data_IF_664558600846
#
_entry.id   IF_664558600846
#
_cell.length_a   1.000
_cell.length_b   1.000
_cell.length_c   1.000
_cell.angle_alpha   90.00
_cell.angle_beta   90.00
_cell.angle_gamma   90.00
#
_symmetry.space_group_name_H-M   'P 1'
#
loop_
_entity.id
_entity.type
_entity.pdbx_description
1 polymer ?
#
# COMPACT_ATOMS: atom_id res chain seq x y z
N UNK A 1 -12.00 1.44 -16.83
CA UNK A 1 -12.00 1.50 -15.39
C UNK A 1 -12.93 0.83 -14.54
N UNK A 2 -13.37 -0.36 -14.93
CA UNK A 2 -14.52 -0.83 -14.21
C UNK A 2 -14.06 -2.47 -13.71
N UNK A 3 -13.05 -3.01 -13.43
CA UNK A 3 -12.67 -4.38 -12.91
C UNK A 3 -12.05 -4.63 -12.03
N UNK A 4 -12.52 -4.87 -10.72
CA UNK A 4 -11.94 -5.40 -9.88
C UNK A 4 -10.94 -6.42 -9.23
N UNK A 5 -9.82 -6.53 -10.75
CA UNK A 5 -9.00 -7.24 -11.15
C UNK A 5 -7.18 -6.96 -10.57
N UNK A 6 -7.23 -7.64 -9.17
CA UNK A 6 -5.90 -7.76 -8.17
C UNK A 6 -4.43 -8.14 -9.26
N UNK A 7 -4.81 -9.11 -9.72
CA UNK A 7 -3.78 -9.58 -10.75
C UNK A 7 -4.11 -9.92 -12.06
N UNK A 8 -3.57 -10.27 -12.99
CA UNK A 8 -3.21 -10.52 -14.21
C UNK A 8 -1.97 -11.19 -14.38
N UNK A 9 -2.27 -12.27 -15.43
CA UNK A 9 -1.11 -13.16 -16.00
C UNK A 9 -0.92 -12.21 -17.33
N UNK A 10 0.71 -12.19 -17.11
CA UNK A 10 1.28 -11.42 -18.22
C UNK A 10 2.46 -12.13 -19.09
N UNK A 11 2.61 -12.07 -20.47
CA UNK A 11 3.91 -12.48 -20.71
C UNK A 11 5.16 -11.56 -20.37
N UNK A 12 6.49 -12.37 -20.04
CA UNK A 12 7.38 -11.90 -19.85
C UNK A 12 8.30 -11.87 -21.28
N UNK A 13 9.35 -11.45 -21.09
CA UNK A 13 10.77 -11.10 -21.92
C UNK A 13 11.97 -12.14 -20.96
N UNK A 14 11.78 -12.77 -19.83
CA UNK A 14 12.03 -13.90 -19.45
C UNK A 14 11.47 -15.38 -20.10
N UNK A 15 10.48 -15.24 -20.09
CA UNK A 15 9.54 -16.23 -20.47
C UNK A 15 9.57 -16.81 -22.04
N UNK A 16 10.40 -16.13 -22.87
CA UNK A 16 10.16 -16.15 -24.01
C UNK A 16 11.22 -16.87 -25.08
N UNK A 17 10.56 -17.94 -25.05
CA UNK A 17 11.09 -18.78 -26.08
C UNK A 17 11.90 -18.78 -27.83
N UNK A 18 11.99 -17.67 -28.09
CA UNK A 18 12.97 -17.03 -29.24
C UNK A 18 14.36 -17.24 -28.92
N UNK A 19 15.10 -18.31 -29.54
CA UNK A 19 16.38 -18.67 -29.99
C UNK A 19 16.97 -17.39 -30.11
N UNK A 20 16.86 -16.26 -30.61
CA UNK A 20 17.85 -14.96 -30.92
C UNK A 20 16.92 -13.84 -30.82
N UNK A 21 17.06 -12.95 -29.54
CA UNK A 21 15.87 -11.84 -29.15
C UNK A 21 14.75 -12.16 -28.66
N UNK A 22 14.08 -11.17 -28.66
CA UNK A 22 12.50 -11.45 -27.91
C UNK A 22 11.57 -11.01 -29.35
N UNK A 23 10.67 -11.99 -29.05
CA UNK A 23 9.20 -12.32 -29.86
C UNK A 23 7.91 -10.38 -29.16
N UNK A 24 7.79 -10.29 -30.34
CA UNK A 24 6.95 -8.94 -29.99
C UNK A 24 5.69 -9.34 -29.10
N UNK A 25 4.93 -10.22 -28.70
CA UNK A 25 4.27 -10.02 -27.98
C UNK A 25 5.31 -10.81 -26.45
N UNK A 26 5.98 -11.38 -26.42
CA UNK A 26 6.84 -10.94 -25.06
C UNK A 26 7.18 -9.59 -24.37
N UNK A 27 7.52 -8.84 -25.13
CA UNK A 27 8.15 -7.72 -25.03
C UNK A 27 6.40 -6.49 -24.89
N UNK A 28 5.87 -6.39 -25.91
CA UNK A 28 4.82 -5.49 -26.22
C UNK A 28 4.26 -4.14 -26.96
N UNK A 29 4.72 -3.20 -26.31
CA UNK A 29 4.56 -1.97 -26.63
C UNK A 29 5.99 -1.18 -26.24
N UNK A 30 6.30 -0.45 -27.53
CA UNK A 30 6.98 0.56 -26.90
C UNK A 30 6.83 1.76 -26.82
N UNK A 31 7.43 1.77 -25.33
CA UNK A 31 6.60 3.16 -24.51
C UNK A 31 6.93 4.44 -25.55
N UNK A 32 8.20 4.75 -25.57
CA UNK A 32 8.87 5.81 -26.55
C UNK A 32 7.50 5.82 -28.21
N UNK A 33 6.64 5.24 -28.47
CA UNK A 33 6.14 5.18 -29.85
C UNK A 33 4.79 5.47 -29.36
N UNK A 34 4.73 4.49 -28.39
CA UNK A 34 3.20 3.96 -27.71
C UNK A 34 2.15 3.19 -28.66
N UNK A 35 3.37 2.33 -29.46
CA UNK A 35 2.70 1.25 -30.58
C UNK A 35 3.52 -0.10 -29.82
N UNK A 36 3.13 -1.20 -30.72
CA UNK A 36 3.14 -2.50 -30.82
C UNK A 36 5.06 -2.50 -31.28
N UNK A 37 5.83 -2.83 -30.75
CA UNK A 37 7.12 -3.27 -30.91
C UNK A 37 7.45 -3.26 -32.30
N UNK A 38 8.00 -2.99 -33.40
CA UNK A 38 8.49 -3.84 -34.34
C UNK A 38 9.47 -4.56 -34.67
N UNK A 39 9.37 -5.19 -35.59
CA UNK A 39 10.32 -6.56 -35.83
C UNK A 39 11.91 -5.72 -36.30
N UNK A 40 12.93 -6.34 -35.48
CA UNK A 40 13.90 -5.20 -35.84
C UNK A 40 14.78 -4.09 -34.48
N UNK A 41 13.48 -3.63 -33.87
CA UNK A 41 13.82 -2.71 -32.92
C UNK A 41 15.21 -3.25 -31.74
N UNK A 42 15.93 -2.44 -31.22
CA UNK A 42 16.74 -2.83 -30.06
C UNK A 42 16.26 -2.76 -28.95
N UNK A 43 15.45 -3.57 -28.49
CA UNK A 43 15.21 -3.38 -27.08
C UNK A 43 15.94 -3.30 -25.79
N UNK A 44 17.32 -4.44 -26.31
CA UNK A 44 18.03 -4.58 -25.07
C UNK A 44 18.98 -3.14 -25.02
N UNK A 45 19.20 -2.68 -25.89
CA UNK A 45 20.39 -1.30 -26.01
C UNK A 45 18.93 -0.37 -25.15
N UNK A 46 18.10 -0.17 -25.92
CA UNK A 46 16.80 0.70 -25.15
C UNK A 46 16.61 0.50 -23.94
N UNK A 47 16.57 -0.58 -23.13
CA UNK A 47 16.48 -0.96 -21.36
C UNK A 47 17.92 -0.99 -20.52
N UNK A 48 19.05 -0.78 -21.44
CA UNK A 48 20.33 -0.76 -20.67
C UNK A 48 20.24 1.40 -20.39
N UNK A 49 19.46 1.19 -21.49
CA UNK A 49 19.94 3.16 -21.56
C UNK A 49 18.62 3.75 -20.71
N UNK A 50 17.42 3.20 -20.76
CA UNK A 50 16.33 3.49 -19.50
C UNK A 50 16.61 3.07 -18.63
N UNK A 51 17.66 2.77 -17.90
CA UNK A 51 18.23 2.72 -16.58
C UNK A 51 19.84 3.15 -15.97
N UNK A 52 20.68 3.46 -17.04
CA UNK A 52 21.67 3.38 -17.59
C UNK A 52 21.88 5.31 -17.02
N UNK A 53 21.13 5.90 -18.27
CA UNK A 53 21.17 7.02 -17.89
C UNK A 53 20.52 7.87 -16.70
N UNK A 54 19.06 7.63 -16.69
CA UNK A 54 18.34 8.10 -15.33
C UNK A 54 19.45 7.47 -14.16
N UNK A 55 19.66 6.75 -13.83
CA UNK A 55 20.94 6.35 -12.66
C UNK A 55 22.08 7.26 -12.85
N UNK A 56 22.45 7.68 -13.69
CA UNK A 56 23.88 8.72 -13.81
C UNK A 56 23.42 9.67 -13.49
N UNK A 57 22.41 10.25 -13.79
CA UNK A 57 21.37 11.30 -13.98
C UNK A 57 21.15 11.87 -11.74
N UNK A 58 20.92 10.63 -11.62
CA UNK A 58 19.97 10.78 -10.34
C UNK A 58 21.25 11.33 -9.22
N UNK A 59 22.29 10.23 -9.51
CA UNK A 59 23.60 10.56 -8.76
C UNK A 59 24.07 12.03 -8.76
N UNK A 60 24.11 12.20 -10.21
CA UNK A 60 24.81 13.78 -10.14
C UNK A 60 23.48 14.30 -9.79
N UNK A 61 22.47 14.78 -9.87
CA UNK A 61 21.23 15.53 -8.84
C UNK A 61 21.08 15.20 -7.54
N UNK A 62 21.71 14.41 -6.96
CA UNK A 62 21.37 14.01 -5.39
C UNK A 62 22.70 14.26 -4.91
N UNK A 63 24.17 14.11 -5.63
CA UNK A 63 24.62 15.13 -5.09
C UNK A 63 24.99 16.48 -5.44
N UNK A 64 24.68 17.22 -6.47
CA UNK A 64 24.61 18.47 -6.71
C UNK A 64 23.62 19.41 -5.73
N UNK A 65 22.50 19.26 -5.50
CA UNK A 65 21.15 19.22 -4.22
C UNK A 65 21.90 18.75 -2.92
N UNK A 66 22.61 17.53 -2.91
CA UNK A 66 23.33 17.06 -1.13
C UNK A 66 23.22 17.91 -0.07
N UNK A 67 23.62 19.41 -0.70
CA UNK A 67 23.49 20.05 0.16
C UNK A 67 22.32 21.01 1.08
N UNK A 68 20.70 20.96 1.15
CA UNK A 68 19.99 21.41 1.10
C UNK A 68 19.01 20.18 1.84
N UNK A 69 19.60 19.62 2.65
CA UNK A 69 18.42 19.10 3.50
C UNK A 69 17.21 19.55 3.37
N UNK A 70 16.67 19.83 2.68
CA UNK A 70 15.12 20.20 2.86
C UNK A 70 13.97 18.71 2.43
N UNK A 71 13.92 17.94 3.90
CA UNK A 71 12.97 17.12 4.09
C UNK A 71 11.55 17.87 2.86
N UNK A 72 11.47 17.32 1.84
CA UNK A 72 10.08 17.77 1.68
C UNK A 72 9.12 17.24 2.24
N UNK A 73 8.38 17.52 3.46
CA UNK A 73 7.28 17.67 4.25
C UNK A 73 6.05 16.66 3.74
N UNK A 74 6.78 15.07 3.77
CA UNK A 74 5.64 14.02 3.26
C UNK A 74 3.96 14.67 3.64
N UNK A 75 3.47 15.07 2.60
CA UNK A 75 2.24 15.09 3.00
C UNK A 75 1.33 13.70 3.71
N UNK A 76 1.18 14.12 5.15
CA UNK A 76 0.32 12.89 6.14
C UNK A 76 -1.13 13.09 6.30
N UNK A 77 -1.95 13.72 5.85
CA UNK A 77 -3.05 14.31 5.44
C UNK A 77 -4.05 15.19 4.72
N UNK A 78 -4.71 15.12 4.47
CA UNK A 78 -5.64 15.84 3.50
C UNK A 78 -6.93 16.64 4.38
N UNK A 79 -6.30 18.40 4.91
CA UNK A 79 -7.33 19.01 4.95
C UNK A 79 -8.46 20.04 3.73
N UNK A 80 -9.99 19.99 3.98
CA UNK A 80 -10.26 20.43 2.93
C UNK A 80 -10.13 21.82 2.89
N UNK A 81 -9.44 22.48 1.64
CA UNK A 81 -9.39 23.79 1.21
C UNK A 81 -11.44 24.59 0.40
N UNK A 82 -11.98 23.14 0.21
CA UNK A 82 -13.68 23.95 -0.50
C UNK A 82 -14.66 23.24 0.34
N UNK A 83 -15.57 24.04 0.35
CA UNK A 83 -16.81 23.70 1.28
C UNK A 83 -17.76 22.75 0.42
N UNK A 84 -18.40 21.94 0.90
CA UNK A 84 -19.15 20.83 -0.11
C UNK A 84 -19.37 19.82 0.56
N UNK A 85 -20.12 18.86 -0.01
CA UNK A 85 -20.44 17.54 0.45
C UNK A 85 -19.49 16.44 0.52
N UNK A 86 -18.82 15.28 1.34
CA UNK A 86 -18.13 14.69 0.71
C UNK A 86 -18.93 13.42 0.18
N UNK A 87 -18.27 12.62 -1.11
CA UNK A 87 -18.56 11.69 -1.60
C UNK A 87 -17.34 10.41 -1.74
N UNK A 88 -17.61 9.91 -1.57
CA UNK A 88 -16.26 8.38 -0.96
C UNK A 88 -16.39 7.36 -2.20
N UNK A 89 -15.74 6.98 -3.02
CA UNK A 89 -16.05 5.97 -4.37
C UNK A 89 -15.47 4.45 -3.40
N UNK A 90 -16.06 3.18 -3.53
CA UNK A 90 -15.92 1.73 -3.23
C UNK A 90 -15.72 1.90 -1.77
N UNK A 91 -15.79 2.86 -0.54
CA UNK A 91 -15.85 2.99 0.59
C UNK A 91 -15.94 1.61 1.38
N UNK A 92 -14.63 1.16 1.63
CA UNK A 92 -15.22 0.22 3.19
C UNK A 92 -14.18 0.18 3.91
N UNK A 93 -14.95 0.36 5.40
CA UNK A 93 -14.29 0.71 6.74
C UNK A 93 -14.15 -0.24 7.62
N UNK A 94 -13.48 -0.21 8.48
CA UNK A 94 -13.43 -1.03 9.82
C UNK A 94 -13.24 0.28 10.70
N UNK A 95 -14.20 -0.06 11.73
CA UNK A 95 -14.19 0.73 12.88
C UNK A 95 -13.09 0.40 13.81
N UNK A 96 -11.92 0.62 14.14
CA UNK A 96 -10.73 0.57 14.89
C UNK A 96 -10.89 1.61 15.98
N UNK A 97 -9.95 1.12 16.89
CA UNK A 97 -9.53 2.13 18.13
C UNK A 97 -8.21 2.58 18.25
N UNK A 98 -8.22 4.01 18.11
CA UNK A 98 -7.14 4.77 18.57
C UNK A 98 -6.31 4.59 19.49
N UNK A 99 -4.68 4.91 20.00
CA UNK A 99 -4.18 4.63 21.24
C UNK A 99 -4.68 5.79 22.16
N UNK A 100 -5.58 6.46 22.05
CA UNK A 100 -6.56 7.22 22.72
C UNK A 100 -7.79 6.83 23.50
N UNK A 101 -7.89 6.01 22.61
CA UNK A 101 -9.59 4.85 22.72
C UNK A 101 -10.58 5.43 22.24
N UNK A 102 -10.41 6.38 20.80
CA UNK A 102 -11.65 6.64 20.42
C UNK A 102 -12.24 5.74 18.81
N UNK A 103 -12.99 6.13 19.25
CA UNK A 103 -13.28 5.30 18.03
C UNK A 103 -13.13 5.72 16.17
N UNK A 104 -12.13 5.16 15.09
CA UNK A 104 -11.44 5.51 14.26
C UNK A 104 -12.10 4.48 13.21
N UNK A 105 -13.26 5.09 12.19
CA UNK A 105 -12.67 4.17 10.68
C UNK A 105 -11.31 4.45 10.38
N UNK A 106 -11.08 2.96 9.68
CA UNK A 106 -9.79 2.90 9.18
C UNK A 106 -10.42 2.55 7.75
N UNK A 107 -9.84 2.80 6.05
CA UNK A 107 -9.81 2.42 5.11
C UNK A 107 -9.48 1.46 4.78
N UNK A 108 -9.87 0.44 4.73
CA UNK A 108 -9.62 -1.13 3.91
C UNK A 108 -9.39 -0.97 2.51
N UNK A 109 -10.09 -0.33 1.61
CA UNK A 109 -10.05 -0.16 0.32
C UNK A 109 -8.66 0.09 -0.10
N UNK A 110 -8.46 0.02 -1.44
CA UNK A 110 -7.19 -0.19 -2.25
C UNK A 110 -7.11 1.19 -3.17
N UNK A 111 -8.42 1.25 -3.51
CA UNK A 111 -8.45 1.86 -4.82
C UNK A 111 -9.73 3.29 -4.33
N UNK A 112 -10.01 3.14 -3.23
CA UNK A 112 -10.83 4.13 -2.70
C UNK A 112 -10.54 5.85 -3.60
N UNK A 113 -11.38 6.69 -3.80
CA UNK A 113 -11.01 7.90 -3.52
C UNK A 113 -12.03 8.91 -3.06
N UNK A 114 -11.92 9.87 -2.82
CA UNK A 114 -12.84 10.94 -2.25
C UNK A 114 -13.29 12.26 -3.24
N UNK A 115 -14.33 12.34 -3.41
CA UNK A 115 -14.72 13.99 -3.95
C UNK A 115 -15.00 14.95 -2.89
N UNK A 116 -15.14 16.39 -3.20
CA UNK A 116 -16.36 17.23 -2.35
C UNK A 116 -16.82 17.64 -3.36
N UNK A 117 -17.89 17.88 -3.36
CA UNK A 117 -18.84 18.33 -4.56
C UNK A 117 -19.74 19.39 -4.16
N UNK A 118 -19.78 20.02 -4.81
CA UNK A 118 -20.64 21.35 -4.35
C UNK A 118 -22.10 21.04 -4.15
N UNK A 119 -23.22 21.31 -3.07
CA UNK A 119 -24.46 20.98 -2.76
C UNK A 119 -25.43 21.50 -3.67
N UNK A 120 -25.06 22.64 -4.74
CA UNK A 120 -25.75 23.05 -5.75
C UNK A 120 -25.72 22.88 -6.98
N UNK A 121 -24.34 22.74 -7.27
CA UNK A 121 -24.10 22.46 -8.29
C UNK A 121 -23.65 21.23 -8.99
N UNK A 122 -23.50 20.36 -8.60
CA UNK A 122 -22.99 19.28 -8.38
C UNK A 122 -21.78 19.24 -9.09
N UNK A 123 -21.18 20.29 -9.18
CA UNK A 123 -19.73 19.85 -9.38
C UNK A 123 -18.69 19.42 -8.78
N UNK A 124 -17.88 18.75 -8.99
CA UNK A 124 -16.44 17.90 -8.26
C UNK A 124 -15.90 19.19 -8.13
N UNK A 125 -15.43 19.59 -6.76
CA UNK A 125 -14.31 20.72 -6.61
C UNK A 125 -12.84 20.09 -6.08
N UNK A 126 -12.75 18.99 -6.01
CA UNK A 126 -11.68 18.20 -5.21
C UNK A 126 -11.48 17.01 -5.85
N UNK A 127 -10.88 15.99 -6.06
CA UNK A 127 -10.54 14.91 -6.06
C UNK A 127 -9.20 14.61 -5.23
N UNK A 128 -9.45 13.05 -4.42
CA UNK A 128 -8.32 13.12 -4.04
C UNK A 128 -7.99 11.12 -3.68
N UNK A 129 -6.93 10.21 -4.02
CA UNK A 129 -7.29 9.10 -3.13
C UNK A 129 -6.75 9.06 -1.82
N UNK A 130 -7.94 8.22 -1.83
CA UNK A 130 -8.05 7.66 -0.33
C UNK A 130 -6.92 6.29 -0.18
N UNK A 131 -5.68 6.60 0.87
CA UNK A 131 -4.73 5.19 1.18
C UNK A 131 -5.33 4.54 2.02
N UNK A 132 -4.75 3.23 1.44
CA UNK A 132 -5.25 1.72 2.54
C UNK A 132 -4.72 2.18 4.13
N UNK A 133 -5.31 1.92 4.86
CA UNK A 133 -4.96 1.91 6.20
C UNK A 133 -5.01 3.47 6.93
N UNK A 134 -5.28 4.54 6.12
CA UNK A 134 -5.93 6.10 6.09
C UNK A 134 -7.22 5.81 7.31
N UNK A 135 -6.94 6.94 8.56
CA UNK A 135 -8.10 7.26 9.63
C UNK A 135 -8.55 8.48 8.60
N UNK A 136 -9.87 7.56 8.31
CA UNK A 136 -11.07 9.19 7.90
C UNK A 136 -11.61 9.38 9.59
N UNK A 137 -11.98 11.14 9.26
CA UNK A 137 -12.60 11.37 10.41
C UNK A 137 -14.23 11.65 9.82
N UNK A 138 -14.10 11.79 8.79
CA UNK A 138 -15.39 12.01 7.95
C UNK A 138 -16.46 11.44 7.17
N UNK A 139 -17.54 10.77 7.43
CA UNK A 139 -18.45 9.90 6.76
C UNK A 139 -18.75 9.87 5.82
N UNK A 140 -18.85 9.15 4.46
CA UNK A 140 -19.58 9.42 3.18
C UNK A 140 -20.72 10.41 3.39
N UNK A 141 -21.05 11.17 2.46
CA UNK A 141 -21.97 11.95 2.18
C UNK A 141 -22.26 12.58 3.25
N UNK A 142 -20.92 13.29 4.23
CA UNK A 142 -20.95 14.54 4.96
C UNK A 142 -20.68 15.89 4.56
N UNK A 143 -21.22 16.67 5.05
CA UNK A 143 -21.23 18.03 5.03
C UNK A 143 -18.97 18.94 5.45
N UNK A 144 -18.91 19.10 4.86
CA UNK A 144 -17.07 19.31 4.99
C UNK A 144 -17.26 20.93 4.71
N UNK A 145 -16.61 21.63 5.82
CA UNK A 145 -15.95 22.94 5.51
C UNK A 145 -14.87 23.12 5.46
N UNK A 146 -14.94 24.25 5.03
CA UNK A 146 -13.18 24.64 4.66
C UNK A 146 -11.68 24.36 5.97
N UNK A 147 -10.73 24.10 6.26
CA UNK A 147 -10.41 23.68 7.24
C UNK A 147 -10.69 22.53 8.37
N UNK A 148 -11.68 21.55 7.57
CA UNK A 148 -11.77 20.26 8.14
C UNK A 148 -10.72 19.07 7.27
N UNK A 149 -10.29 18.26 8.12
CA UNK A 149 -9.36 17.18 8.62
C UNK A 149 -10.21 15.68 8.12
N UNK A 150 -10.02 15.44 7.06
CA UNK A 150 -10.81 14.09 5.82
C UNK A 150 -10.10 13.23 5.74
N UNK A 151 -8.56 13.38 6.13
CA UNK A 151 -7.97 11.82 6.18
C UNK A 151 -6.49 11.92 6.75
N UNK A 152 -5.84 11.14 7.58
CA UNK A 152 -4.60 11.22 8.30
C UNK A 152 -4.07 9.84 7.81
N UNK A 153 -2.89 9.56 7.22
CA UNK A 153 -2.43 8.14 7.66
C UNK A 153 -0.99 8.52 7.87
N UNK A 154 -0.08 7.47 8.15
CA UNK A 154 1.31 7.43 8.43
C UNK A 154 1.86 6.96 7.13
N UNK A 155 2.87 7.91 6.94
CA UNK A 155 3.56 7.29 5.07
C UNK A 155 4.89 6.47 5.64
N UNK A 156 5.13 6.35 6.84
CA UNK A 156 6.33 5.63 7.25
C UNK A 156 5.66 4.18 7.57
N UNK A 157 4.20 3.85 7.73
CA UNK A 157 4.06 2.49 8.14
C UNK A 157 3.04 2.12 7.48
N UNK A 158 3.42 0.79 6.37
CA UNK A 158 2.74 0.05 5.75
C UNK A 158 1.43 -0.57 6.88
N UNK A 159 0.40 -0.47 7.24
CA UNK A 159 -0.30 -1.32 8.02
C UNK A 159 -1.12 -2.88 7.59
N UNK A 160 -0.96 -3.42 8.54
CA UNK A 160 -1.90 -4.53 7.93
C UNK A 160 -3.49 -4.86 8.44
N UNK A 161 -4.69 -4.72 8.32
CA UNK A 161 -5.50 -4.54 8.85
C UNK A 161 -6.89 -5.97 8.77
N UNK A 162 -7.08 -6.60 9.72
CA UNK A 162 -8.50 -7.38 9.39
C UNK A 162 -9.62 -7.16 9.14
N UNK A 163 -10.45 -7.18 7.94
CA UNK A 163 -11.69 -7.03 7.63
C UNK A 163 -12.85 -7.48 8.55
N UNK A 164 -12.64 -9.18 8.93
CA UNK A 164 -13.25 -9.80 10.11
C UNK A 164 -12.78 -9.57 11.24
N UNK A 165 -14.29 -9.63 11.86
CA UNK A 165 -14.17 -9.83 13.55
C UNK A 165 -13.65 -11.40 13.81
N UNK A 166 -13.11 -11.71 14.74
CA UNK A 166 -13.05 -12.85 14.51
C UNK A 166 -10.82 -13.26 15.99
N UNK A 167 -10.73 -14.75 16.62
CA UNK A 167 -9.87 -15.06 17.34
C UNK A 167 -8.36 -14.81 16.06
N UNK A 168 -7.63 -14.15 16.53
CA UNK A 168 -5.75 -14.21 15.86
C UNK A 168 -5.22 -15.42 16.41
N UNK A 169 -4.97 -16.10 15.44
CA UNK A 169 -4.05 -17.60 15.27
C UNK A 169 -3.01 -17.42 14.22
N UNK A 170 -1.50 -17.44 15.29
CA UNK A 170 -0.59 -17.27 14.44
C UNK A 170 -0.48 -18.88 13.71
N UNK A 171 0.52 -18.68 12.51
CA UNK A 171 0.84 -19.95 11.98
C UNK A 171 2.22 -19.43 11.30
N UNK A 172 2.91 -20.85 11.83
CA UNK A 172 4.68 -20.42 11.54
C UNK A 172 5.31 -18.93 12.04
N UNK A 173 4.82 -18.65 13.10
CA UNK A 173 5.07 -17.39 14.24
C UNK A 173 6.40 -18.35 15.24
N UNK A 174 6.96 -18.38 15.34
CA UNK A 174 8.24 -19.33 16.22
C UNK A 174 9.50 -18.06 16.59
N UNK A 175 9.90 -18.22 17.27
CA UNK A 175 10.91 -17.30 18.54
C UNK A 175 12.30 -17.93 17.60
N UNK A 176 13.20 -16.63 16.98
CA UNK A 176 14.57 -17.31 16.55
C UNK A 176 14.48 -17.72 15.14
N UNK A 177 13.32 -18.20 14.64
CA UNK A 177 12.88 -18.92 13.11
C UNK A 177 12.66 -17.92 12.38
N UNK A 178 11.22 -17.50 12.69
CA UNK A 178 10.39 -16.60 11.90
C UNK A 178 10.06 -14.86 12.29
N UNK A 179 10.26 -14.95 13.25
CA UNK A 179 10.35 -13.36 14.71
C UNK A 179 11.46 -13.18 15.73
N UNK A 180 11.98 -12.28 15.77
CA UNK A 180 12.54 -11.83 17.06
C UNK A 180 11.74 -10.63 17.98
N UNK A 181 11.89 -10.93 19.25
CA UNK A 181 11.35 -9.89 19.97
C UNK A 181 12.46 -8.78 20.39
N UNK A 182 12.44 -7.71 19.76
CA UNK A 182 13.03 -6.40 20.08
C UNK A 182 12.11 -5.70 21.15
N UNK A 183 13.11 -5.34 21.59
CA UNK A 183 12.55 -4.38 23.16
C UNK A 183 12.99 -2.79 22.30
N UNK A 184 11.88 -2.51 22.31
CA UNK A 184 12.30 -0.63 22.34
C UNK A 184 13.00 0.37 23.48
N UNK A 185 13.98 0.68 23.74
CA UNK A 185 14.76 1.22 24.88
C UNK A 185 13.96 2.24 25.14
N UNK A 186 12.86 3.27 24.79
CA UNK A 186 12.52 3.97 25.15
C UNK A 186 11.24 3.77 25.58
N UNK A 187 10.65 3.18 25.37
CA UNK A 187 9.24 2.82 26.07
C UNK A 187 9.30 1.41 26.57
N UNK A 188 10.11 0.90 26.80
CA UNK A 188 10.30 -0.09 27.25
C UNK A 188 9.53 -1.86 27.32
N UNK A 189 8.55 -1.28 25.82
CA UNK A 189 8.10 -2.28 25.20
C UNK A 189 8.59 -3.32 24.42
N UNK A 190 8.01 -4.66 24.44
CA UNK A 190 8.69 -5.62 23.83
C UNK A 190 7.82 -6.08 22.54
N UNK A 191 8.49 -5.91 20.86
CA UNK A 191 7.85 -5.97 20.10
C UNK A 191 8.14 -6.69 19.06
N UNK A 192 7.04 -7.74 18.56
CA UNK A 192 7.63 -8.91 17.57
C UNK A 192 8.02 -8.35 16.24
N UNK A 193 9.16 -8.60 15.64
CA UNK A 193 9.81 -8.37 14.59
C UNK A 193 9.72 -9.44 13.73
N UNK A 194 9.14 -9.44 12.51
CA UNK A 194 9.66 -10.82 11.54
C UNK A 194 10.41 -10.49 11.02
N UNK A 195 10.85 -11.73 11.07
CA UNK A 195 12.83 -11.91 10.67
C UNK A 195 12.42 -12.75 9.27
N UNK A 196 13.61 -12.55 8.42
CA UNK A 196 14.00 -13.66 6.94
C UNK A 196 13.91 -14.93 7.75
N UNK A 197 13.16 -15.64 6.88
CA UNK A 197 13.29 -17.30 7.93
C UNK A 197 14.90 -18.09 6.55
N UNK A 198 14.89 -18.56 7.16
CA UNK A 198 16.16 -19.45 6.37
C UNK A 198 15.89 -20.76 5.86
N UNK A 199 14.27 -21.16 6.31
CA UNK A 199 13.27 -22.33 5.50
C UNK A 199 12.45 -21.61 5.10
N UNK A 200 12.33 -21.90 3.51
CA UNK A 200 11.19 -21.28 2.45
C UNK A 200 10.00 -21.85 2.75
N UNK A 201 9.94 -22.94 3.61
CA UNK A 201 8.54 -23.37 3.21
C UNK A 201 7.54 -23.14 4.85
N UNK A 202 8.42 -21.99 5.74
CA UNK A 202 7.90 -21.37 7.32
C UNK A 202 7.82 -20.17 6.68
N UNK A 203 6.39 -19.96 5.93
CA UNK A 203 5.85 -18.23 5.51
C UNK A 203 5.36 -17.87 7.32
N UNK A 204 5.32 -16.60 7.95
CA UNK A 204 4.96 -16.00 8.76
C UNK A 204 3.36 -15.37 8.21
N UNK A 205 2.68 -16.15 9.25
CA UNK A 205 1.29 -15.99 8.78
C UNK A 205 0.07 -15.87 9.78
N UNK A 206 -0.57 -14.49 10.05
CA UNK A 206 -1.70 -14.30 10.66
C UNK A 206 -3.49 -15.09 10.39
N UNK A 207 -3.86 -15.78 10.87
CA UNK A 207 -5.24 -16.05 10.55
C UNK A 207 -6.50 -15.64 11.66
N UNK A 208 -7.30 -15.00 10.90
CA UNK A 208 -8.33 -15.12 11.67
C UNK A 208 -9.63 -16.24 11.87
N UNK A 209 -9.80 -16.31 12.66
CA UNK A 209 -10.58 -17.55 13.04
C UNK A 209 -11.90 -17.01 13.91
N UNK A 210 -12.96 -18.01 13.20
CA UNK A 210 -14.84 -17.47 13.93
C UNK A 210 -14.70 -18.55 15.04
N UNK A 211 -15.75 -17.55 15.33
CA UNK A 211 -15.80 -19.01 16.85
C UNK A 211 -16.02 -20.63 16.27
N UNK A 212 -16.27 -20.63 15.71
CA UNK A 212 -16.38 -22.36 15.32
C UNK A 212 -15.01 -23.16 14.79
N UNK A 213 -13.90 -22.05 15.25
CA UNK A 213 -12.81 -22.69 14.71
C UNK A 213 -12.33 -22.50 12.88
N UNK A 214 -13.26 -22.25 12.64
CA UNK A 214 -13.16 -22.61 10.66
C UNK A 214 -12.08 -20.99 10.02
N UNK A 215 -11.44 -21.13 9.38
CA UNK A 215 -10.62 -20.16 8.98
C UNK A 215 -11.34 -19.11 7.91
N UNK A 216 -11.32 -17.75 8.65
CA UNK A 216 -12.04 -16.66 7.69
C UNK A 216 -11.02 -15.89 6.41
N UNK A 217 -9.94 -15.49 6.89
CA UNK A 217 -9.16 -14.83 6.35
C UNK A 217 -7.19 -15.42 6.80
N UNK A 218 -6.42 -15.07 6.03
CA UNK A 218 -5.26 -15.16 6.29
C UNK A 218 -4.40 -14.42 5.62
N UNK A 219 -3.54 -13.80 6.13
CA UNK A 219 -2.68 -12.60 6.30
C UNK A 219 -0.94 -12.75 5.82
N UNK A 220 -0.53 -12.62 5.18
CA UNK A 220 1.01 -13.26 5.10
C UNK A 220 1.76 -11.78 5.79
N UNK A 221 2.83 -11.93 6.56
CA UNK A 221 3.65 -11.42 7.04
C UNK A 221 4.62 -11.04 6.13
N UNK A 222 4.96 -9.62 6.10
CA UNK A 222 6.65 -9.34 4.98
C UNK A 222 7.60 -9.56 6.23
N UNK A 223 8.95 -9.80 5.34
CA UNK A 223 9.89 -9.28 6.83
C UNK A 223 10.25 -7.93 6.91
N UNK A 224 10.65 -7.64 8.22
CA UNK A 224 10.48 -6.27 8.85
C UNK A 224 8.90 -6.15 9.47
N UNK A 225 8.01 -6.78 9.53
CA UNK A 225 6.75 -6.33 9.84
C UNK A 225 6.85 -6.23 11.22
N UNK A 226 5.92 -5.48 11.89
CA UNK A 226 5.63 -5.29 13.86
C UNK A 226 4.65 -5.97 13.50
N UNK A 227 4.50 -7.05 14.79
CA UNK A 227 2.99 -7.63 15.04
C UNK A 227 3.15 -7.27 16.32
N UNK A 228 1.97 -5.78 16.35
CA UNK A 228 1.57 -5.44 17.31
C UNK A 228 0.00 -6.02 18.31
N UNK A 229 -0.73 -7.39 17.43
CA UNK A 229 -1.59 -8.04 17.86
C UNK A 229 -0.93 -9.61 18.78
N UNK A 230 -1.68 -9.91 19.90
CA UNK A 230 -1.03 -11.13 20.17
C UNK A 230 -2.04 -12.30 20.14
N UNK A 231 -1.20 -13.37 19.89
CA UNK A 231 -1.99 -14.76 19.48
C UNK A 231 -3.19 -14.81 20.93
N UNK A 232 -4.27 -15.73 20.32
CA UNK A 232 -5.25 -15.32 20.57
C UNK A 232 -6.11 -14.39 21.02
N UNK A 233 -5.95 -13.16 20.29
CA UNK A 233 -6.48 -12.06 20.48
C UNK A 233 -7.52 -12.43 19.92
N UNK A 234 -8.85 -11.31 20.44
CA UNK A 234 -10.10 -11.12 19.91
C UNK A 234 -10.62 -9.72 19.28
#
# INVERSE_FOLDING_TARGET
EKSPLESVEIRSVLTCESRRGVCAKCYGRNLATARMVQKGEVVGVIAAQSIGEPGTQLTLRTFHVGGVAGGTAVETNVVSKYEGRLEIDELRTVKGKNAAGEAIDIVISRQSEFRIVDPKTEIVLYTHNLPYGATLFMADGSDVKKGDMICEWDPYNAVIISEHEGRVAYENIIEGVTYRDERDEQTGLSEKVVIESKDKTKNPVIKIQNKEGEEVKQYNLPVSAHIVVKDNAR
#
